data_IF_248066738454
#
_entry.id   IF_248066738454
#
_cell.length_a   1.000
_cell.length_b   1.000
_cell.length_c   1.000
_cell.angle_alpha   90.00
_cell.angle_beta   90.00
_cell.angle_gamma   90.00
#
_symmetry.space_group_name_H-M   'P 1'
#
loop_
_entity.id
_entity.type
_entity.pdbx_description
1 polymer ?
#
# COMPACT_ATOMS: atom_id res chain seq x y z
N UNK A 1 -4.33 -11.26 -16.67
CA UNK A 1 -4.84 -10.81 -15.82
C UNK A 1 -3.88 -9.77 -14.65
N UNK A 2 -3.87 -8.52 -14.63
CA UNK A 2 -2.99 -7.46 -14.04
C UNK A 2 -3.05 -7.96 -12.87
N UNK A 3 -1.69 -7.24 -11.96
CA UNK A 3 -1.62 -7.75 -10.96
C UNK A 3 -1.46 -6.14 -9.94
N UNK A 4 -1.82 -6.20 -8.67
CA UNK A 4 -1.56 -4.83 -8.02
C UNK A 4 -0.40 -4.71 -7.26
N UNK A 5 0.30 -3.34 -8.09
CA UNK A 5 1.59 -2.98 -7.08
C UNK A 5 1.44 -1.88 -6.61
N UNK A 6 2.12 -1.35 -5.48
CA UNK A 6 2.21 -0.02 -4.94
C UNK A 6 3.52 0.54 -4.97
N UNK A 7 3.68 1.81 -5.39
CA UNK A 7 4.92 2.13 -5.62
C UNK A 7 4.93 3.19 -4.34
N UNK A 8 6.44 3.70 -3.82
CA UNK A 8 5.94 5.17 -2.68
C UNK A 8 7.71 5.47 -3.07
N UNK A 9 7.79 6.71 -2.74
CA UNK A 9 8.76 6.91 -2.50
C UNK A 9 9.45 7.04 -0.90
N UNK A 10 10.84 6.40 -0.87
CA UNK A 10 11.26 6.64 0.37
C UNK A 10 11.13 7.51 1.39
N UNK A 11 10.51 7.12 2.94
CA UNK A 11 10.47 7.94 3.47
C UNK A 11 9.24 8.73 3.33
N UNK A 12 8.20 8.55 1.86
CA UNK A 12 7.08 9.44 1.54
C UNK A 12 6.23 8.42 2.15
N UNK A 13 4.93 9.77 2.55
CA UNK A 13 4.12 9.28 3.28
C UNK A 13 3.02 8.54 2.36
N UNK A 14 2.58 8.93 1.24
CA UNK A 14 2.25 8.42 0.05
C UNK A 14 2.87 7.65 -0.55
N UNK A 15 1.76 6.98 -1.90
CA UNK A 15 1.97 6.03 -3.05
C UNK A 15 1.18 6.09 -3.83
N UNK A 16 1.43 5.14 -5.13
CA UNK A 16 0.66 5.18 -5.87
C UNK A 16 0.54 3.06 -6.18
N UNK A 17 -1.15 2.93 -6.75
CA UNK A 17 -1.30 1.70 -6.80
C UNK A 17 -1.32 1.85 -8.46
N UNK A 18 -0.41 0.80 -9.01
CA UNK A 18 -0.46 0.02 -10.61
C UNK A 18 -0.87 -0.97 -10.69
N UNK A 19 -1.91 -1.17 -11.62
CA UNK A 19 -2.80 -2.73 -12.05
C UNK A 19 -1.67 -2.87 -13.28
N UNK A 20 -0.49 -3.69 -13.56
CA UNK A 20 0.00 -4.55 -14.53
C UNK A 20 0.28 -5.51 -14.43
N UNK A 21 1.15 -6.36 -15.91
CA UNK A 21 0.58 -7.42 -15.85
C UNK A 21 2.46 -8.30 -15.54
N UNK A 22 3.33 -7.10 -15.27
CA UNK A 22 5.10 -7.12 -15.14
C UNK A 22 5.29 -6.24 -13.66
N UNK A 23 6.13 -6.31 -12.94
CA UNK A 23 6.91 -5.19 -11.95
C UNK A 23 7.40 -4.35 -12.88
N UNK A 24 7.60 -4.55 -14.04
CA UNK A 24 8.99 -3.75 -14.97
C UNK A 24 7.54 -2.66 -15.57
N UNK A 25 6.68 -2.80 -16.06
CA UNK A 25 5.40 -2.50 -16.55
C UNK A 25 5.20 -1.44 -15.06
N UNK A 26 4.66 -1.95 -14.27
CA UNK A 26 3.87 -1.28 -13.01
C UNK A 26 5.18 -0.01 -12.89
N UNK A 27 6.34 -0.51 -12.20
CA UNK A 27 7.59 0.87 -12.31
C UNK A 27 7.21 1.45 -13.35
N UNK A 28 7.31 1.65 -14.70
CA UNK A 28 7.19 2.52 -15.59
C UNK A 28 6.37 3.69 -15.56
N UNK A 29 5.36 2.92 -14.99
CA UNK A 29 3.65 3.84 -14.88
C UNK A 29 3.67 4.43 -14.25
N UNK A 30 4.22 3.84 -12.63
CA UNK A 30 4.65 4.62 -11.72
C UNK A 30 5.28 6.19 -11.44
N UNK A 31 6.55 5.75 -12.37
CA UNK A 31 7.35 7.10 -12.76
C UNK A 31 6.52 8.48 -13.34
N UNK A 32 5.45 7.49 -13.89
CA UNK A 32 4.79 8.88 -14.80
C UNK A 32 3.51 9.32 -13.87
N UNK A 33 3.23 9.31 -13.15
CA UNK A 33 2.85 9.92 -12.15
C UNK A 33 3.03 10.75 -11.27
N UNK A 34 2.35 11.98 -10.87
CA UNK A 34 2.62 13.09 -10.16
C UNK A 34 3.02 12.70 -8.78
N UNK A 35 2.60 11.68 -8.67
CA UNK A 35 3.18 11.22 -6.93
C UNK A 35 4.40 10.79 -6.41
N UNK A 36 5.05 10.07 -7.30
CA UNK A 36 6.10 10.03 -7.71
C UNK A 36 7.31 11.00 -8.07
N UNK A 37 7.82 11.61 -7.06
CA UNK A 37 8.76 13.30 -7.85
C UNK A 37 10.00 13.20 -6.85
N UNK A 38 10.94 12.12 -7.07
CA UNK A 38 11.65 11.73 -6.82
C UNK A 38 12.72 10.93 -7.77
N UNK A 39 14.26 10.47 -7.69
CA UNK A 39 15.20 9.56 -8.35
C UNK A 39 14.82 8.22 -8.11
N UNK A 40 15.22 7.37 -9.52
CA UNK A 40 14.36 6.41 -9.38
C UNK A 40 15.11 5.68 -8.00
N UNK A 41 15.85 5.55 -7.64
CA UNK A 41 16.80 5.03 -6.48
C UNK A 41 15.94 5.01 -5.15
N UNK A 42 15.04 6.08 -5.15
CA UNK A 42 14.42 6.51 -4.14
C UNK A 42 12.97 6.27 -4.04
N UNK A 43 12.74 5.26 -4.68
CA UNK A 43 11.17 4.88 -4.98
C UNK A 43 11.48 2.93 -4.52
N UNK A 44 10.87 2.87 -3.51
CA UNK A 44 9.85 1.27 -3.02
C UNK A 44 8.46 1.37 -3.69
N UNK A 45 8.91 -0.54 -3.36
CA UNK A 45 7.35 -0.79 -4.02
C UNK A 45 7.61 -2.36 -3.77
N UNK A 46 6.23 -2.98 -3.71
CA UNK A 46 5.93 -4.37 -3.34
C UNK A 46 4.78 -4.48 -4.05
N UNK A 47 4.23 -6.54 -4.29
CA UNK A 47 3.50 -6.21 -5.38
C UNK A 47 2.38 -6.93 -3.78
N UNK A 48 0.74 -6.50 -4.21
CA UNK A 48 -0.28 -6.48 -3.09
C UNK A 48 -0.49 -7.81 -3.19
N UNK A 49 -1.03 -8.08 -1.64
CA UNK A 49 -1.34 -9.52 -1.36
C UNK A 49 -2.60 -9.47 -0.61
N UNK A 50 -3.33 -10.77 -0.67
CA UNK A 50 -4.54 -10.68 -0.27
C UNK A 50 -4.14 -12.62 0.29
N UNK A 51 -3.74 -12.74 1.42
CA UNK A 51 -3.75 -13.96 1.90
C UNK A 51 -2.68 -15.13 0.89
N UNK A 52 -1.47 -14.04 1.02
CA UNK A 52 -0.54 -14.49 0.25
C UNK A 52 -0.05 -14.64 -0.95
N UNK A 53 -1.61 -14.04 -2.04
CA UNK A 53 -1.89 -14.73 -3.14
C UNK A 53 -2.06 -13.04 -3.92
N UNK A 54 -1.54 -12.86 -5.07
CA UNK A 54 -1.28 -11.25 -5.63
C UNK A 54 -2.95 -10.82 -5.96
N UNK A 55 -2.91 -9.59 -5.73
CA UNK A 55 -4.00 -9.04 -6.11
C UNK A 55 -4.51 -8.83 -7.52
N UNK A 56 -5.58 -9.30 -8.23
CA UNK A 56 -5.75 -9.01 -9.21
C UNK A 56 -6.91 -7.92 -9.90
N UNK A 57 -6.46 -7.50 -10.88
CA UNK A 57 -7.55 -6.02 -11.81
C UNK A 57 -7.52 -6.25 -13.49
N UNK A 58 -8.95 -5.84 -13.93
CA UNK A 58 -8.64 -5.60 -14.97
C UNK A 58 -8.11 -4.36 -15.99
N UNK A 59 -7.31 -3.45 -14.49
CA UNK A 59 -7.51 -2.10 -15.21
C UNK A 59 -5.80 -2.38 -15.09
N UNK A 60 -5.59 -1.60 -16.35
CA UNK A 60 -3.97 -1.66 -16.35
C UNK A 60 -3.05 0.16 -16.72
N UNK A 61 -2.74 0.52 -15.71
CA UNK A 61 -2.15 1.86 -15.51
C UNK A 61 -2.50 2.06 -14.19
N UNK A 62 -2.83 3.53 -13.74
CA UNK A 62 -2.64 3.58 -12.24
C UNK A 62 -4.23 3.52 -11.83
N UNK A 63 -4.53 3.17 -10.36
CA UNK A 63 -5.79 2.74 -10.09
C UNK A 63 -6.12 3.65 -8.89
N UNK A 64 -7.52 3.97 -9.24
CA UNK A 64 -8.19 4.53 -8.19
C UNK A 64 -9.00 3.98 -7.30
N UNK A 65 -9.36 4.83 -5.81
CA UNK A 65 -9.78 3.95 -4.72
C UNK A 65 -10.74 2.76 -4.94
N UNK A 66 -11.48 3.29 -6.45
CA UNK A 66 -12.91 2.46 -6.47
C UNK A 66 -12.30 1.32 -7.24
N UNK A 67 -11.56 1.12 -8.01
CA UNK A 67 -11.07 0.26 -8.82
C UNK A 67 -9.91 -0.65 -7.93
N UNK A 68 -9.63 -0.40 -6.85
CA UNK A 68 -8.87 -1.18 -5.18
C UNK A 68 -9.92 -1.88 -4.91
N UNK A 69 -11.17 -1.94 -4.28
CA UNK A 69 -12.40 -1.83 -3.75
C UNK A 69 -13.16 -2.94 -5.00
N UNK A 70 -13.03 -2.33 -6.23
CA UNK A 70 -13.54 -3.84 -7.27
C UNK A 70 -12.60 -4.98 -6.90
N UNK A 71 -11.09 -4.65 -7.12
CA UNK A 71 -10.58 -5.91 -7.14
C UNK A 71 -10.09 -6.57 -5.78
N UNK A 72 -11.32 -6.33 -4.61
CA UNK A 72 -11.20 -7.21 -3.20
C UNK A 72 -9.73 -6.49 -2.54
N UNK A 73 -9.23 -5.77 -2.70
CA UNK A 73 -8.31 -5.08 -1.63
C UNK A 73 -8.43 -4.06 -1.36
N UNK A 74 -9.51 -4.46 -0.26
CA UNK A 74 -10.04 -4.07 0.94
C UNK A 74 -8.96 -3.29 2.06
N UNK A 75 -8.21 -3.87 1.89
CA UNK A 75 -6.77 -3.25 2.84
C UNK A 75 -6.41 -2.10 2.30
N UNK A 76 -7.56 -1.02 1.81
CA UNK A 76 -6.88 0.41 1.46
C UNK A 76 -7.29 1.46 2.00
N UNK A 77 -8.15 1.01 3.77
CA UNK A 77 -8.57 1.62 4.58
C UNK A 77 -7.29 2.26 5.45
N UNK A 78 -6.95 3.78 5.28
CA UNK A 78 -5.92 4.36 6.33
C UNK A 78 -7.43 4.52 7.54
N UNK A 79 -7.39 3.30 8.28
CA UNK A 79 -7.87 3.42 9.94
C UNK A 79 -7.31 4.39 10.96
N UNK A 80 -7.95 5.39 12.13
CA UNK A 80 -6.97 6.12 12.61
C UNK A 80 -7.37 5.03 13.84
N UNK A 81 -6.16 4.40 14.25
CA UNK A 81 -5.69 3.36 14.91
C UNK A 81 -4.80 3.84 16.42
N UNK A 82 -4.63 3.16 17.48
CA UNK A 82 -3.81 3.96 18.25
C UNK A 82 -2.86 3.20 18.93
N UNK A 83 -1.32 4.00 18.17
CA UNK A 83 -0.04 3.71 18.45
C UNK A 83 0.41 3.31 19.95
N UNK A 84 0.67 2.25 21.05
CA UNK A 84 1.02 2.59 21.66
C UNK A 84 2.38 2.64 22.26
N UNK A 85 3.37 2.77 21.06
CA UNK A 85 4.61 2.51 20.83
C UNK A 85 4.72 4.38 20.60
N UNK A 86 3.90 4.82 19.53
CA UNK A 86 4.06 6.52 19.32
C UNK A 86 3.71 7.42 20.30
N UNK A 87 2.56 6.37 21.30
CA UNK A 87 1.64 7.15 21.75
C UNK A 87 0.80 8.05 21.46
N UNK A 88 0.29 7.90 19.63
CA UNK A 88 -0.43 8.25 19.00
C UNK A 88 -1.98 7.61 19.04
N UNK A 89 -2.87 8.61 19.82
CA UNK A 89 -4.39 8.39 19.85
C UNK A 89 -4.82 8.74 18.89
N UNK A 90 -5.31 8.11 17.22
CA UNK A 90 -5.58 8.31 16.08
C UNK A 90 -4.38 8.56 15.24
N UNK A 91 -3.84 7.64 15.28
CA UNK A 91 -2.61 7.62 13.67
C UNK A 91 -2.83 6.97 12.53
N UNK A 92 -2.58 7.55 11.66
CA UNK A 92 -2.51 6.56 10.25
C UNK A 92 -2.28 5.75 10.58
N UNK A 93 -2.96 4.19 10.50
CA UNK A 93 -2.68 2.63 10.30
C UNK A 93 -3.07 2.23 8.89
N UNK A 94 -2.62 0.84 8.61
CA UNK A 94 -2.56 0.59 7.57
C UNK A 94 -2.87 -0.61 7.99
N UNK A 95 -3.68 -1.73 6.99
CA UNK A 95 -3.99 -3.15 6.90
C UNK A 95 -2.57 -4.16 6.14
N UNK A 96 -1.71 -5.23 6.52
CA UNK A 96 -0.88 -5.49 5.79
C UNK A 96 -0.61 -6.92 6.99
N UNK A 97 -1.21 -7.94 5.77
CA UNK A 97 -1.07 -9.22 6.00
C UNK A 97 -2.07 -9.73 7.24
N UNK A 98 -2.94 -9.34 7.30
CA UNK A 98 -4.17 -9.29 8.36
C UNK A 98 -3.73 -8.93 9.70
N UNK A 99 -3.03 -7.66 9.95
CA UNK A 99 -2.14 -7.24 11.02
C UNK A 99 -3.03 -5.15 10.26
N UNK A 100 -2.88 -4.50 11.33
CA UNK A 100 -2.95 -3.40 11.55
C UNK A 100 -1.37 -2.60 11.78
N UNK A 101 -0.61 -2.05 10.94
CA UNK A 101 0.67 -1.42 10.87
C UNK A 101 0.37 0.14 10.93
N UNK A 102 1.12 0.51 12.33
CA UNK A 102 1.23 2.08 12.55
C UNK A 102 2.60 2.75 11.70
N UNK A 103 1.75 3.56 11.36
CA UNK A 103 2.28 4.33 9.79
C UNK A 103 4.25 5.13 10.15
N UNK A 104 4.05 5.46 11.53
CA UNK A 104 4.90 6.25 12.23
C UNK A 104 6.37 5.35 12.88
N UNK A 105 5.79 4.16 13.73
CA UNK A 105 6.77 3.02 13.88
C UNK A 105 7.17 1.79 12.70
N UNK A 106 5.96 1.44 11.79
CA UNK A 106 6.22 0.80 11.15
C UNK A 106 6.09 -0.90 12.29
N UNK A 107 5.56 -0.65 13.26
CA UNK A 107 5.01 -1.44 13.67
C UNK A 107 3.33 -2.13 13.83
N UNK A 108 3.07 -3.54 14.59
CA UNK A 108 2.20 -4.14 14.09
C UNK A 108 1.55 -3.87 15.14
N UNK A 109 0.41 -3.17 15.36
CA UNK A 109 -1.07 -3.05 16.24
C UNK A 109 -1.55 -4.62 16.37
N UNK A 110 -1.90 -5.60 17.12
CA UNK A 110 -3.07 -6.20 17.41
C UNK A 110 -4.38 -5.65 18.09
N UNK A 111 -5.30 -5.84 16.86
CA UNK A 111 -6.69 -5.05 17.56
C UNK A 111 -6.81 -5.84 19.31
N UNK A 112 -5.93 -5.07 20.52
CA UNK A 112 -6.88 -5.33 21.56
C UNK A 112 -6.40 -6.58 22.33
N UNK A 113 -5.41 -7.60 21.92
CA UNK A 113 -4.82 -8.75 22.79
C UNK A 113 -3.80 -9.11 22.57
N UNK A 114 -2.95 -9.67 23.88
CA UNK A 114 -1.34 -10.27 24.23
C UNK A 114 -1.01 -10.88 23.06
N UNK A 115 0.37 -11.00 23.11
CA UNK A 115 0.97 -12.12 22.79
C UNK A 115 2.05 -12.53 23.96
#
# INVERSE_FOLDING_TARGET
MNKVYFFTEKDADTGVFIGAMTWREARKIAFTCDEIDCEFIDVEGHICKIDQKPVLTEVNGKMECDDLLKSGYEDFYWEYGKCEKCCLENGPVYPSEGRMICYECREIERNGQPV
#
